data_IF_306010162467
#
_entry.id   IF_306010162467
#
_cell.length_a   1.000
_cell.length_b   1.000
_cell.length_c   1.000
_cell.angle_alpha   90.00
_cell.angle_beta   90.00
_cell.angle_gamma   90.00
#
_symmetry.space_group_name_H-M   'P 1'
#
loop_
_entity.id
_entity.type
_entity.pdbx_description
1 polymer ?
#
# COMPACT_ATOMS: atom_id res chain seq x y z
N UNK A 1 8.44 -19.10 -17.27
CA UNK A 1 7.21 -17.77 -16.53
C UNK A 1 6.34 -18.48 -15.97
N UNK A 2 5.57 -17.70 -14.97
CA UNK A 2 4.27 -18.09 -14.36
C UNK A 2 3.22 -17.81 -15.47
N UNK A 3 3.54 -16.64 -16.66
CA UNK A 3 3.25 -17.06 -17.63
C UNK A 3 2.55 -18.34 -18.35
N UNK A 4 3.78 -19.24 -18.57
CA UNK A 4 3.58 -20.87 -19.45
C UNK A 4 3.18 -21.45 -18.46
N UNK A 5 2.84 -21.62 -16.90
CA UNK A 5 2.52 -22.47 -15.85
C UNK A 5 1.10 -22.60 -15.75
N UNK A 6 0.76 -21.21 -15.65
CA UNK A 6 -0.45 -20.96 -15.06
C UNK A 6 -1.00 -20.07 -15.95
N UNK A 7 -1.75 -20.29 -16.71
CA UNK A 7 -2.54 -19.24 -17.72
C UNK A 7 -3.91 -18.80 -16.94
N UNK A 8 -4.62 -20.03 -16.55
CA UNK A 8 -5.92 -19.73 -16.04
C UNK A 8 -6.12 -18.75 -14.50
N UNK A 9 -4.78 -19.12 -13.98
CA UNK A 9 -5.08 -18.62 -12.97
C UNK A 9 -4.57 -17.20 -12.64
N UNK A 10 -3.62 -16.73 -13.80
CA UNK A 10 -3.38 -15.40 -13.94
C UNK A 10 -4.66 -14.57 -14.37
N UNK A 11 -5.52 -15.37 -15.69
CA UNK A 11 -6.22 -14.45 -16.13
C UNK A 11 -7.27 -14.46 -14.70
N UNK A 12 -8.06 -15.42 -13.98
CA UNK A 12 -8.32 -15.32 -12.76
C UNK A 12 -8.02 -13.80 -11.63
N UNK A 13 -6.49 -13.91 -11.49
CA UNK A 13 -6.33 -13.31 -10.57
C UNK A 13 -6.32 -11.90 -11.12
N UNK A 14 -6.13 -11.31 -12.74
CA UNK A 14 -6.02 -10.40 -13.17
C UNK A 14 -7.44 -9.81 -13.03
N UNK A 15 -8.40 -10.33 -13.38
CA UNK A 15 -10.04 -10.22 -13.56
C UNK A 15 -9.97 -9.32 -11.62
N UNK A 16 -9.50 -10.40 -10.77
CA UNK A 16 -9.74 -9.82 -9.79
C UNK A 16 -8.85 -8.60 -8.87
N UNK A 17 -7.64 -7.99 -9.70
CA UNK A 17 -6.95 -7.15 -9.25
C UNK A 17 -7.73 -5.56 -9.10
N UNK A 18 -8.26 -4.92 -8.13
CA UNK A 18 -8.63 -3.91 -7.93
C UNK A 18 -7.44 -2.80 -8.10
N UNK A 19 -7.82 -2.29 -9.81
CA UNK A 19 -7.15 -1.05 -10.56
C UNK A 19 -7.23 0.18 -9.35
N UNK A 20 -5.98 0.37 -8.86
CA UNK A 20 -5.32 1.49 -8.41
C UNK A 20 -5.57 3.10 -8.80
N UNK A 21 -5.79 4.09 -8.32
CA UNK A 21 -5.81 5.43 -8.91
C UNK A 21 -4.09 5.41 -9.19
N UNK A 22 -4.02 6.13 -9.94
CA UNK A 22 -2.26 6.71 -9.61
C UNK A 22 -2.82 7.98 -8.59
N UNK A 23 -1.85 8.19 -8.03
CA UNK A 23 -2.44 8.80 -6.66
C UNK A 23 -1.26 9.73 -6.61
N UNK A 24 -0.84 11.25 -6.36
CA UNK A 24 0.17 12.13 -6.67
C UNK A 24 -0.22 13.65 -6.05
N UNK A 25 0.53 13.66 -5.11
CA UNK A 25 0.25 14.93 -4.41
C UNK A 25 1.20 15.91 -5.08
N UNK A 26 0.98 17.60 -4.80
CA UNK A 26 1.17 18.57 -5.98
C UNK A 26 2.66 19.12 -5.47
N UNK A 27 3.53 18.89 -4.35
CA UNK A 27 4.34 19.54 -3.34
C UNK A 27 4.84 18.80 -2.25
N UNK A 28 5.83 18.54 -1.64
CA UNK A 28 6.36 18.32 -0.33
C UNK A 28 5.82 19.00 0.24
N UNK A 29 5.14 18.18 1.88
CA UNK A 29 4.81 18.83 3.08
C UNK A 29 3.16 19.41 2.49
N UNK A 30 2.46 19.12 1.46
CA UNK A 30 1.16 19.94 1.25
C UNK A 30 0.15 18.66 2.13
N UNK A 31 1.00 17.83 2.35
CA UNK A 31 -0.11 16.25 2.70
C UNK A 31 0.81 15.50 3.57
N UNK A 32 0.51 15.09 4.50
CA UNK A 32 0.92 14.15 5.69
C UNK A 32 -0.05 12.73 5.85
N UNK A 33 0.65 11.67 5.98
CA UNK A 33 -0.14 10.81 5.83
C UNK A 33 0.18 10.33 7.52
N UNK A 34 -0.86 9.43 8.26
CA UNK A 34 -0.51 8.84 9.38
C UNK A 34 -1.14 7.36 9.57
N UNK A 35 -0.78 6.57 9.89
CA UNK A 35 -1.02 5.17 9.93
C UNK A 35 -0.42 4.28 11.30
N UNK A 36 -1.34 3.43 11.49
CA UNK A 36 -1.64 2.96 12.92
C UNK A 36 -1.02 1.48 13.09
N UNK A 37 0.38 0.80 13.38
CA UNK A 37 0.74 -0.74 13.53
C UNK A 37 -0.07 -1.03 14.48
N UNK A 38 -1.21 -2.23 14.44
CA UNK A 38 -1.80 -2.45 16.17
C UNK A 38 -1.45 -3.91 16.43
N UNK A 39 -0.44 -4.51 15.32
CA UNK A 39 0.13 -5.83 15.85
C UNK A 39 0.42 -6.22 16.89
N UNK A 40 1.09 -5.35 18.03
CA UNK A 40 1.45 -5.32 19.32
C UNK A 40 0.78 -5.05 20.15
N UNK A 41 -0.28 -4.39 20.30
CA UNK A 41 -2.11 -4.08 20.64
C UNK A 41 -2.03 -4.95 21.61
N UNK A 42 -1.48 -6.13 21.97
CA UNK A 42 -2.06 -7.10 23.02
C UNK A 42 -0.90 -7.11 24.03
N UNK A 43 -0.14 -6.38 23.67
CA UNK A 43 1.07 -5.84 24.46
C UNK A 43 1.62 -4.64 25.01
N UNK A 44 0.20 -4.04 24.75
CA UNK A 44 0.16 -2.54 24.87
C UNK A 44 0.67 -1.73 24.06
N UNK A 45 1.27 -1.92 23.03
CA UNK A 45 1.78 -1.23 21.80
C UNK A 45 1.14 -0.74 20.81
N UNK A 46 1.29 0.39 20.21
CA UNK A 46 0.76 0.60 18.54
C UNK A 46 1.65 1.53 18.35
N UNK A 47 2.44 1.25 17.41
CA UNK A 47 3.48 2.27 16.73
C UNK A 47 2.79 3.45 15.40
N UNK A 48 2.64 4.17 15.69
CA UNK A 48 2.37 5.26 14.38
C UNK A 48 3.35 5.75 13.80
N UNK A 49 3.50 5.32 12.47
CA UNK A 49 4.27 6.18 11.30
C UNK A 49 3.85 7.32 10.93
N UNK A 50 4.26 8.44 10.49
CA UNK A 50 3.86 9.62 9.64
C UNK A 50 4.96 9.58 8.22
N UNK A 51 4.25 9.81 7.12
CA UNK A 51 5.18 10.06 6.12
C UNK A 51 4.45 11.01 4.86
N UNK A 52 5.72 12.01 4.54
CA UNK A 52 5.05 13.22 3.58
C UNK A 52 4.64 12.65 2.30
N UNK A 53 3.30 12.72 1.80
CA UNK A 53 2.54 12.15 0.30
C UNK A 53 2.98 12.64 -0.93
N UNK A 54 3.81 13.36 -0.88
CA UNK A 54 4.55 13.33 -1.72
C UNK A 54 5.53 12.52 -2.62
N UNK A 55 6.91 12.30 -1.23
CA UNK A 55 8.34 11.45 -1.23
C UNK A 55 7.50 10.02 -1.37
N UNK A 56 6.80 10.06 -0.19
CA UNK A 56 6.41 8.96 0.45
C UNK A 56 7.60 7.75 0.99
N UNK A 57 8.67 8.46 1.62
CA UNK A 57 9.71 7.82 2.07
C UNK A 57 9.38 8.03 3.51
N UNK A 58 9.99 6.76 3.90
CA UNK A 58 9.80 6.46 5.77
C UNK A 58 11.59 6.95 5.81
#
# INVERSE_FOLDING_TARGET
SLRRVDRLGRHLRERRVIKRRAYHVKRSNALWHIDGHHKLIRWGFVIHGLIDGYCRTV
#
